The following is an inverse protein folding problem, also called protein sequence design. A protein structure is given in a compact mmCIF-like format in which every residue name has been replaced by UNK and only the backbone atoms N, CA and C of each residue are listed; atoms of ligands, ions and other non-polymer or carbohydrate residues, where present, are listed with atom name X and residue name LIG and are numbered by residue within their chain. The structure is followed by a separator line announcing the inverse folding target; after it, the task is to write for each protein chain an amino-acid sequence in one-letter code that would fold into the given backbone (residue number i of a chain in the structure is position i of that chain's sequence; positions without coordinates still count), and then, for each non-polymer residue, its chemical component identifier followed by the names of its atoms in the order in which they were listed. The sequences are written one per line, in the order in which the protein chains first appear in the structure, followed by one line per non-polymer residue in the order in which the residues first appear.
data_IF_179327679571
#
_entry.id   IF_179327679571
#
_cell.length_a   1.000
_cell.length_b   1.000
_cell.length_c   1.000
_cell.angle_alpha   90.00
_cell.angle_beta   90.00
_cell.angle_gamma   90.00
#
_symmetry.space_group_name_H-M   'P 1'
#
loop_
_entity.id
_entity.type
_entity.pdbx_description
1 polymer ?
#
# COMPACT_ATOMS: atom_id res chain seq x y z
N UNK A 1 -20.30 -3.03 -8.49
CA UNK A 1 -20.27 -1.56 -9.39
C UNK A 1 -19.59 -0.48 -7.99
N UNK A 2 -20.54 -0.34 -6.87
CA UNK A 2 -19.91 0.43 -5.73
C UNK A 2 -18.55 0.24 -4.70
N UNK A 3 -18.35 -0.59 -5.29
CA UNK A 3 -17.08 -1.38 -4.65
C UNK A 3 -15.86 -1.31 -5.52
N UNK A 4 -16.36 -1.53 -6.63
CA UNK A 4 -14.95 -1.46 -7.57
C UNK A 4 -14.78 0.48 -7.36
N UNK A 5 -15.66 1.17 -7.95
CA UNK A 5 -15.32 2.81 -7.66
C UNK A 5 -15.15 3.01 -6.57
N UNK A 6 -15.27 2.77 -5.27
CA UNK A 6 -14.72 3.12 -3.97
C UNK A 6 -13.24 3.01 -3.92
N UNK A 7 -12.69 1.60 -4.51
CA UNK A 7 -11.47 0.73 -4.76
C UNK A 7 -10.77 2.14 -5.88
N UNK A 8 -11.28 2.72 -6.65
CA UNK A 8 -10.69 3.21 -7.99
C UNK A 8 -10.35 4.81 -7.41
N UNK A 9 -11.18 5.04 -6.78
CA UNK A 9 -11.32 6.64 -5.70
C UNK A 9 -10.18 6.53 -5.51
N UNK A 10 -9.93 5.39 -4.23
CA UNK A 10 -8.50 5.50 -3.59
C UNK A 10 -7.11 5.22 -4.28
N UNK A 11 -7.18 4.72 -5.39
CA UNK A 11 -6.00 4.98 -6.47
C UNK A 11 -6.34 6.35 -6.79
N UNK A 12 -6.93 6.83 -7.22
CA UNK A 12 -7.27 8.08 -7.78
C UNK A 12 -6.61 9.12 -6.82
N UNK A 13 -7.32 9.20 -5.49
CA UNK A 13 -6.78 10.21 -4.32
C UNK A 13 -5.42 9.96 -4.05
N UNK A 14 -4.60 8.97 -4.08
CA UNK A 14 -3.60 8.90 -4.01
C UNK A 14 -2.76 9.25 -5.20
N UNK A 15 -3.07 9.18 -6.22
CA UNK A 15 -2.34 9.97 -7.52
C UNK A 15 -2.34 11.24 -7.09
N UNK A 16 -3.66 11.78 -7.39
CA UNK A 16 -3.84 13.35 -7.45
C UNK A 16 -3.05 14.04 -6.35
N UNK A 17 -2.62 13.47 -5.01
CA UNK A 17 -2.21 14.07 -3.82
C UNK A 17 -1.24 13.51 -3.49
N UNK A 18 -0.17 13.01 -4.95
CA UNK A 18 1.35 12.51 -4.73
C UNK A 18 1.98 13.11 -3.95
N UNK A 19 2.16 14.63 -4.07
CA UNK A 19 3.28 15.43 -3.40
C UNK A 19 2.51 15.12 -2.21
N UNK A 20 1.84 15.33 -1.68
CA UNK A 20 1.09 15.33 -0.12
C UNK A 20 1.51 13.63 0.28
N UNK A 21 1.33 12.75 0.35
CA UNK A 21 2.20 11.62 -0.12
C UNK A 21 3.20 11.60 0.59
N UNK A 22 4.26 11.91 -0.67
CA UNK A 22 5.51 12.05 -1.02
C UNK A 22 6.20 13.02 0.44
N UNK A 23 5.32 13.87 1.21
CA UNK A 23 5.55 15.24 1.84
C UNK A 23 5.72 14.15 3.30
N UNK A 24 4.79 13.37 3.45
CA UNK A 24 4.74 12.52 4.39
C UNK A 24 5.85 11.40 4.80
N UNK A 25 5.97 10.91 3.78
CA UNK A 25 6.71 9.59 3.28
C UNK A 25 8.37 9.82 3.77
N UNK A 26 8.83 11.49 2.97
CA UNK A 26 9.97 12.30 3.62
C UNK A 26 10.27 13.08 4.74
N UNK A 27 9.19 12.93 5.27
CA UNK A 27 9.27 14.25 6.16
C UNK A 27 9.37 15.05 6.05
N UNK A 28 8.91 15.85 5.27
CA UNK A 28 9.04 17.32 4.34
C UNK A 28 10.76 17.31 3.66
N UNK A 29 11.48 16.30 3.57
CA UNK A 29 12.45 16.87 2.31
C UNK A 29 12.25 17.13 0.78
N UNK A 30 12.92 18.10 0.16
CA UNK A 30 12.24 18.55 -0.99
C UNK A 30 13.04 17.65 -2.05
N UNK A 31 11.44 17.28 -2.64
CA UNK A 31 12.00 16.27 -3.90
C UNK A 31 12.39 16.31 -5.15
N UNK A 32 11.97 18.02 -4.97
CA UNK A 32 13.05 18.82 -6.45
C UNK A 32 14.62 18.00 -6.45
N UNK A 33 15.52 18.06 -5.24
CA UNK A 33 16.39 17.73 -5.02
C UNK A 33 16.44 16.50 -5.83
N UNK A 34 15.55 15.01 -5.75
CA UNK A 34 15.55 13.52 -6.14
C UNK A 34 15.85 13.84 -7.71
N UNK A 35 15.16 15.12 -8.40
CA UNK A 35 15.21 15.48 -10.07
C UNK A 35 16.37 16.11 -10.22
N UNK A 36 17.50 16.60 -9.05
CA UNK A 36 18.65 17.10 -9.83
C UNK A 36 19.54 16.34 -9.33
N UNK A 37 19.21 15.14 -8.91
CA UNK A 37 20.66 14.41 -8.16
C UNK A 37 21.30 15.16 -6.69
N UNK A 38 21.00 16.23 -6.72
CA UNK A 38 21.69 16.98 -5.56
C UNK A 38 21.02 18.45 -5.03
N UNK A 39 21.47 18.68 -4.17
CA UNK A 39 20.81 20.25 -3.54
C UNK A 39 20.73 20.61 -2.29
N UNK A 40 20.44 21.67 -1.45
CA UNK A 40 20.61 21.97 -0.36
C UNK A 40 19.33 22.37 0.13
N UNK A 41 19.24 21.92 1.34
CA UNK A 41 17.53 22.77 2.47
C UNK A 41 18.36 22.50 3.67
N UNK A 42 18.03 23.47 4.71
CA UNK A 42 18.28 24.11 6.27
C UNK A 42 20.00 24.04 5.90
N UNK A 43 20.41 24.78 5.09
CA UNK A 43 21.45 24.79 4.94
C UNK A 43 22.44 23.59 5.13
N UNK A 44 22.03 22.34 4.65
CA UNK A 44 22.73 21.00 4.41
C UNK A 44 22.54 20.45 3.36
N UNK A 45 23.60 19.98 2.80
CA UNK A 45 23.96 19.80 1.23
C UNK A 45 22.99 18.17 1.26
N UNK A 46 22.21 17.77 0.51
CA UNK A 46 21.40 16.58 0.45
C UNK A 46 21.65 15.83 -0.84
N UNK A 47 21.88 14.59 -0.81
CA UNK A 47 21.65 13.87 -2.37
C UNK A 47 20.79 12.58 -2.23
N UNK A 48 19.52 12.40 -3.25
CA UNK A 48 19.36 11.15 -2.78
C UNK A 48 19.94 10.27 -3.93
N UNK A 49 20.03 8.66 -3.23
CA UNK A 49 20.63 7.55 -4.21
C UNK A 49 19.73 6.34 -3.74
N UNK A 50 19.38 5.42 -4.91
CA UNK A 50 18.80 4.35 -4.81
C UNK A 50 19.19 3.32 -3.68
N UNK A 51 18.55 2.85 -2.48
CA UNK A 51 18.67 1.63 -1.95
C UNK A 51 18.96 0.52 -2.06
N UNK A 52 18.15 0.33 -3.53
CA UNK A 52 17.06 -0.82 -4.10
C UNK A 52 17.34 -0.75 -5.64
N UNK A 53 17.81 -1.64 -6.69
CA UNK A 53 17.45 -1.01 -8.52
C UNK A 53 16.22 -1.60 -8.42
N UNK A 54 15.31 -2.12 -7.63
CA UNK A 54 13.94 -2.50 -7.77
C UNK A 54 13.30 -2.56 -6.30
N UNK A 55 12.06 -2.11 -6.39
CA UNK A 55 11.23 -2.49 -5.26
C UNK A 55 10.16 -3.61 -5.85
N UNK A 56 10.82 -5.00 -5.36
CA UNK A 56 9.38 -6.27 -5.44
C UNK A 56 8.26 -6.06 -4.66
N UNK A 57 7.25 -6.84 -5.36
CA UNK A 57 5.79 -6.36 -5.10
C UNK A 57 5.17 -7.57 -5.22
N UNK A 58 4.59 -8.67 -4.05
CA UNK A 58 3.99 -9.79 -4.00
C UNK A 58 2.46 -9.04 -2.92
N UNK A 59 1.86 -8.96 -4.42
CA UNK A 59 0.20 -8.10 -4.13
C UNK A 59 -0.70 -9.52 -4.25
N UNK A 60 -2.11 -8.74 -3.42
CA UNK A 60 -2.91 -9.48 -2.99
C UNK A 60 -3.93 -9.67 -4.00
N UNK A 61 -5.10 -10.27 -3.64
CA UNK A 61 -6.10 -10.15 -4.26
C UNK A 61 -7.39 -9.49 -3.99
N UNK A 62 -7.34 -9.67 -3.04
CA UNK A 62 -8.60 -8.94 -2.23
C UNK A 62 -8.78 -7.47 -1.76
N UNK A 63 -8.18 -6.50 -2.87
CA UNK A 63 -8.72 -4.87 -2.62
C UNK A 63 -7.27 -4.50 -3.83
N UNK A 64 -8.38 -4.10 -5.08
CA UNK A 64 -7.34 -3.24 -6.04
C UNK A 64 -7.21 -1.83 -5.32
N UNK A 65 -7.76 -1.05 -4.29
CA UNK A 65 -6.63 -0.15 -3.45
C UNK A 65 -5.62 -0.46 -2.76
N UNK A 66 -4.55 -1.98 -2.59
CA UNK A 66 -3.56 -2.08 -2.12
C UNK A 66 -2.46 -1.33 -3.20
N UNK A 67 -2.89 -1.43 -4.21
CA UNK A 67 -2.20 -0.81 -5.72
C UNK A 67 -1.66 0.65 -5.05
N UNK A 68 -2.63 1.34 -4.53
CA UNK A 68 -1.83 2.53 -4.11
C UNK A 68 -0.01 2.66 -3.33
N UNK A 69 -0.42 1.43 -2.39
CA UNK A 69 0.85 1.49 -1.65
C UNK A 69 2.58 1.27 -2.68
N UNK A 70 2.03 1.08 -4.10
CA UNK A 70 3.73 1.53 -4.54
C UNK A 70 3.52 2.33 -5.46
N UNK A 71 2.35 3.43 -5.84
CA UNK A 71 2.39 4.70 -6.50
C UNK A 71 3.61 5.51 -6.70
N UNK A 72 3.64 5.59 -5.10
CA UNK A 72 5.01 6.56 -4.68
C UNK A 72 6.24 6.16 -5.36
N UNK A 73 6.92 4.62 -5.53
CA UNK A 73 8.07 4.32 -5.93
C UNK A 73 7.77 5.05 -7.51
N UNK A 74 7.30 5.23 -7.92
CA UNK A 74 7.41 5.75 -9.60
C UNK A 74 7.58 7.27 -9.58
N UNK A 75 7.24 8.01 -8.39
CA UNK A 75 7.63 9.40 -7.99
C UNK A 75 8.84 9.45 -7.99
N UNK A 76 9.24 8.34 -6.90
CA UNK A 76 10.40 8.32 -6.23
C UNK A 76 11.51 7.43 -7.29
N UNK A 77 11.54 7.39 -8.92
CA UNK A 77 11.90 7.21 -9.56
C UNK A 77 12.26 5.20 -9.32
N UNK A 78 11.70 4.47 -8.85
CA UNK A 78 11.95 3.44 -8.72
C UNK A 78 11.21 2.34 -9.11
N UNK A 79 12.03 1.76 -10.64
CA UNK A 79 11.24 0.29 -10.69
C UNK A 79 10.70 -0.43 -9.81
N UNK A 80 9.77 -0.98 -10.55
CA UNK A 80 8.89 -1.79 -9.49
C UNK A 80 8.80 -3.65 -10.16
N UNK A 81 9.19 -4.45 -9.44
CA UNK A 81 9.13 -5.84 -9.89
C UNK A 81 7.28 -6.40 -9.08
N UNK A 82 6.13 -6.80 -10.11
CA UNK A 82 4.59 -6.93 -9.48
C UNK A 82 4.74 -8.77 -9.53
N UNK A 83 4.32 -9.36 -8.99
CA UNK A 83 3.82 -10.45 -8.83
C UNK A 83 2.37 -10.00 -8.71
N UNK A 84 1.77 -9.79 -9.38
CA UNK A 84 0.32 -9.68 -8.87
C UNK A 84 -0.79 -11.14 -8.06
N UNK A 85 -1.76 -10.40 -7.31
CA UNK A 85 -2.72 -11.39 -6.67
C UNK A 85 -3.27 -12.20 -8.32
N UNK A 86 -3.40 -13.95 -7.50
CA UNK A 86 -3.78 -14.71 -8.84
C UNK A 86 -5.27 -14.39 -9.55
N UNK A 87 -5.90 -14.34 -8.34
CA UNK A 87 -7.58 -13.96 -8.73
C UNK A 87 -7.70 -12.44 -9.32
N UNK A 88 -6.95 -11.54 -9.17
CA UNK A 88 -7.08 -9.99 -9.62
C UNK A 88 -5.50 -9.62 -9.88
N UNK A 89 -5.19 -9.53 -11.13
CA UNK A 89 -4.03 -9.34 -12.07
C UNK A 89 -4.24 -8.05 -12.55
N UNK A 90 -5.84 -7.73 -12.81
CA UNK A 90 -6.02 -6.59 -14.20
C UNK A 90 -5.35 -5.46 -13.27
N UNK A 91 -5.66 -5.16 -12.31
CA UNK A 91 -5.56 -3.80 -11.62
C UNK A 91 -4.39 -3.17 -11.63
N UNK A 92 -3.27 -4.23 -11.53
CA UNK A 92 -1.62 -3.43 -11.51
C UNK A 92 -1.57 -4.03 -12.90
N UNK A 93 -1.88 -4.14 -13.67
CA UNK A 93 -1.53 -4.51 -14.87
C UNK A 93 -2.08 -3.18 -15.73
N UNK A 94 -3.74 -2.60 -15.70
CA UNK A 94 -3.81 -1.74 -16.14
C UNK A 94 -2.97 -0.19 -15.66
N UNK A 95 -2.77 -0.13 -14.58
CA UNK A 95 -2.16 1.10 -13.78
C UNK A 95 -0.62 1.01 -14.58
N UNK A 96 -0.16 -0.08 -14.48
CA UNK A 96 1.51 -0.05 -15.66
C UNK A 96 1.48 0.73 -17.00
N UNK A 97 -0.07 -0.10 -17.68
CA UNK A 97 -0.75 0.33 -18.77
C UNK A 97 -0.59 2.02 -18.86
N UNK A 98 -1.29 2.97 -17.95
CA UNK A 98 -1.75 3.93 -17.84
C UNK A 98 -0.23 5.08 -17.22
N UNK A 99 0.98 4.27 -16.37
CA UNK A 99 2.43 4.86 -16.23
C UNK A 99 2.34 5.35 -17.73
N UNK A 100 2.91 3.87 -18.42
CA UNK A 100 3.11 4.24 -20.36
C UNK A 100 3.12 4.74 -20.81
N UNK A 101 1.66 4.99 -20.68
CA UNK A 101 0.75 5.67 -21.40
C UNK A 101 0.73 7.23 -21.51
N UNK A 102 1.09 7.47 -20.05
CA UNK A 102 1.38 9.10 -19.49
C UNK A 102 3.07 9.17 -19.47
N UNK A 103 4.05 8.12 -20.24
CA UNK A 103 5.32 8.50 -20.72
C UNK A 103 6.17 8.00 -19.61
N UNK A 104 6.10 6.89 -18.89
CA UNK A 104 7.00 6.27 -17.85
C UNK A 104 7.75 5.38 -18.54
N UNK A 105 9.05 5.38 -18.30
CA UNK A 105 9.43 3.96 -18.88
C UNK A 105 9.10 2.82 -19.04
N UNK A 106 9.03 1.80 -19.54
CA UNK A 106 7.83 0.82 -20.06
C UNK A 106 9.20 -0.01 -18.77
N UNK A 107 10.30 0.09 -19.15
CA UNK A 107 11.59 -0.52 -18.55
C UNK A 107 11.36 -0.66 -16.64
N UNK A 108 10.81 0.66 -16.45
CA UNK A 108 10.77 0.45 -15.19
C UNK A 108 9.42 -0.20 -14.40
N UNK A 109 8.82 -1.33 -15.25
CA UNK A 109 7.70 -2.13 -14.44
C UNK A 109 8.13 -3.25 -15.41
N UNK A 110 8.67 -4.27 -14.15
CA UNK A 110 7.93 -6.05 -14.62
C UNK A 110 6.77 -6.53 -14.08
N UNK A 111 6.19 -7.44 -14.88
CA UNK A 111 4.91 -7.59 -14.72
C UNK A 111 4.91 -9.04 -14.55
N UNK A 112 4.89 -10.34 -13.70
CA UNK A 112 5.20 -11.61 -13.38
C UNK A 112 4.00 -12.34 -12.83
N UNK A 113 2.96 -12.67 -13.84
CA UNK A 113 2.40 -13.37 -13.15
C UNK A 113 2.76 -15.07 -12.71
N UNK A 114 2.95 -15.27 -11.65
CA UNK A 114 3.77 -16.75 -11.39
C UNK A 114 2.90 -16.80 -9.94
N UNK A 115 3.91 -18.41 -9.71
CA UNK A 115 2.82 -18.68 -8.34
C UNK A 115 4.64 -18.59 -7.46
N UNK A 116 4.24 -19.15 -6.21
CA UNK A 116 5.07 -19.33 -5.12
C UNK A 116 6.66 -19.43 -4.92
N UNK A 117 6.93 -20.19 -6.35
CA UNK A 117 8.42 -19.85 -6.09
C UNK A 117 9.21 -19.02 -6.83
N UNK A 118 8.03 -18.47 -7.88
CA UNK A 118 8.35 -17.13 -8.62
C UNK A 118 8.35 -15.90 -7.74
N UNK A 119 7.37 -15.38 -6.66
CA UNK A 119 6.99 -14.99 -5.76
C UNK A 119 8.31 -14.89 -4.93
N UNK A 120 8.95 -15.70 -4.14
CA UNK A 120 10.12 -15.97 -3.31
C UNK A 120 11.14 -15.41 -4.06
N UNK A 121 11.97 -15.82 -5.91
CA UNK A 121 12.65 -15.23 -6.46
C UNK A 121 12.37 -13.72 -6.28
N UNK A 122 11.16 -13.26 -6.79
CA UNK A 122 11.20 -11.88 -6.67
C UNK A 122 11.83 -10.94 -5.13
N UNK A 123 11.20 -11.73 -3.92
CA UNK A 123 11.45 -10.76 -2.63
C UNK A 123 12.72 -11.51 -2.78
N UNK A 124 13.51 -12.42 -2.96
CA UNK A 124 14.90 -12.28 -2.08
C UNK A 124 15.70 -11.58 -3.25
N UNK A 125 15.30 -11.54 -5.09
CA UNK A 125 16.18 -10.50 -5.44
C UNK A 125 16.34 -8.91 -5.64
N UNK A 126 15.28 -8.81 -5.19
CA UNK A 126 14.87 -7.26 -4.44
C UNK A 126 15.22 -6.47 -3.52
N UNK A 127 16.59 -5.87 -3.06
CA UNK A 127 17.23 -5.11 -2.16
C UNK A 127 15.91 -5.01 -1.50
N UNK A 128 14.61 -4.21 -1.90
CA UNK A 128 13.53 -4.01 -0.74
C UNK A 128 12.30 -4.44 -1.75
N UNK A 129 11.28 -4.98 -0.63
CA UNK A 129 10.13 -5.20 -1.02
C UNK A 129 8.81 -5.34 0.01
N UNK A 130 7.67 -5.43 -0.62
CA UNK A 130 6.51 -5.93 -0.09
C UNK A 130 5.67 -7.29 -0.08
N UNK A 131 5.60 -8.03 0.70
CA UNK A 131 4.58 -8.84 0.64
C UNK A 131 3.48 -9.03 1.35
N UNK A 132 2.62 -9.68 0.84
CA UNK A 132 0.80 -9.37 0.98
C UNK A 132 0.74 -11.21 1.27
N UNK A 133 -0.22 -11.39 2.18
CA UNK A 133 -0.09 -13.05 2.54
C UNK A 133 -0.88 -12.63 3.83
N UNK A 134 -1.50 -14.27 4.01
CA UNK A 134 -2.06 -14.74 5.66
C UNK A 134 -0.92 -14.72 6.47
N UNK A 135 -0.92 -14.92 7.92
CA UNK A 135 -0.33 -15.41 8.71
C UNK A 135 0.72 -16.48 8.27
N UNK A 136 0.56 -17.47 7.56
CA UNK A 136 1.50 -18.94 7.35
C UNK A 136 2.45 -18.55 6.33
N UNK A 137 1.73 -17.43 5.34
CA UNK A 137 2.63 -16.97 4.20
C UNK A 137 3.49 -15.70 4.41
N UNK A 138 3.36 -15.03 5.39
CA UNK A 138 3.99 -13.83 5.68
C UNK A 138 5.14 -14.16 6.92
N UNK A 139 4.90 -15.31 7.50
CA UNK A 139 5.68 -15.65 9.05
C UNK A 139 7.05 -15.82 8.75
N UNK A 140 7.97 -16.14 7.50
CA UNK A 140 8.64 -16.68 7.04
C UNK A 140 9.59 -15.59 6.57
N UNK A 141 9.28 -14.26 6.72
CA UNK A 141 9.68 -12.84 6.18
C UNK A 141 10.00 -11.73 7.14
N UNK A 142 9.14 -12.12 8.33
CA UNK A 142 8.81 -11.15 9.58
C UNK A 142 9.72 -10.61 10.07
N UNK A 143 10.80 -11.46 10.01
CA UNK A 143 12.50 -11.19 10.50
C UNK A 143 13.55 -10.47 9.44
N UNK A 144 12.83 -10.21 8.11
CA UNK A 144 13.86 -10.12 7.24
C UNK A 144 13.25 -8.11 6.71
N UNK A 145 14.64 -6.98 7.58
CA UNK A 145 14.30 -5.96 7.41
C UNK A 145 13.97 -5.16 5.91
N UNK A 146 14.46 -6.09 4.78
CA UNK A 146 14.52 -5.46 3.19
C UNK A 146 12.25 -5.94 2.85
N UNK A 147 12.25 -6.57 3.32
CA UNK A 147 10.70 -7.01 3.29
C UNK A 147 9.63 -6.47 4.13
N UNK A 148 9.19 -5.55 3.81
CA UNK A 148 7.81 -5.08 4.44
C UNK A 148 6.87 -6.17 3.88
N UNK A 149 5.93 -6.57 5.76
CA UNK A 149 5.17 -8.00 5.69
C UNK A 149 3.85 -7.07 6.13
N UNK A 150 2.56 -7.26 5.18
CA UNK A 150 1.61 -6.88 5.20
C UNK A 150 0.47 -8.06 5.12
N UNK A 151 0.78 -8.69 6.72
CA UNK A 151 -0.23 -9.89 7.05
C UNK A 151 -2.03 -9.42 7.54
N UNK A 152 -2.45 -10.37 8.22
CA UNK A 152 -3.81 -10.21 8.37
C UNK A 152 -4.32 -8.97 9.44
N UNK A 153 -5.23 -8.11 9.12
CA UNK A 153 -5.58 -7.05 9.53
C UNK A 153 -6.29 -6.93 11.09
N UNK A 154 -5.48 -6.14 12.21
CA UNK A 154 -5.93 -6.06 13.39
C UNK A 154 -6.59 -5.15 13.68
N UNK A 155 -7.41 -4.27 13.11
CA UNK A 155 -7.99 -3.44 13.32
C UNK A 155 -9.22 -3.36 14.07
N UNK A 156 -9.54 -2.60 14.89
CA UNK A 156 -10.34 -2.10 15.63
C UNK A 156 -10.80 -0.94 16.00
N UNK A 157 -12.71 -0.69 16.47
CA UNK A 157 -13.10 0.04 16.72
C UNK A 157 -13.27 0.01 17.81
N UNK A 158 -12.88 1.48 18.72
CA UNK A 158 -12.97 1.69 20.53
C UNK A 158 -14.03 2.41 20.33
N UNK A 159 -15.09 2.29 21.35
CA UNK A 159 -15.68 2.95 21.51
C UNK A 159 -15.60 3.44 23.03
N UNK A 160 -15.17 4.72 24.14
CA UNK A 160 -14.78 5.02 25.24
C UNK A 160 -16.25 5.48 26.14
N UNK A 161 -15.67 5.59 27.37
CA UNK A 161 -16.99 5.57 27.87
C UNK A 161 -17.41 7.24 28.29
N UNK A 162 -17.15 7.81 27.09
CA UNK A 162 -17.22 9.42 26.93
C UNK A 162 -18.70 8.90 25.76
N UNK A 163 -18.39 7.97 25.37
CA UNK A 163 -19.15 8.02 23.87
C UNK A 163 -20.04 6.59 23.44
N UNK A 164 -20.41 6.27 24.77
CA UNK A 164 -21.02 4.93 24.55
C UNK A 164 -22.51 5.17 24.71
N UNK A 165 -23.10 6.02 25.21
CA UNK A 165 -24.14 6.25 25.03
C UNK A 165 -24.99 6.75 24.32
N UNK A 166 -23.91 6.97 23.38
CA UNK A 166 -24.34 8.10 21.73
C UNK A 166 -23.84 7.02 20.78
N UNK A 167 -23.71 5.53 20.73
CA UNK A 167 -23.02 4.74 19.96
C UNK A 167 -23.93 4.83 18.62
N UNK A 168 -24.93 4.57 19.02
CA UNK A 168 -26.12 4.91 17.25
C UNK A 168 -25.61 6.02 16.42
N UNK A 169 -25.07 7.34 17.14
CA UNK A 169 -24.39 8.29 16.08
C UNK A 169 -23.21 7.79 15.22
N UNK A 170 -22.43 6.63 15.80
CA UNK A 170 -21.65 6.21 15.16
C UNK A 170 -21.97 4.84 14.40
N UNK A 171 -22.98 4.37 14.05
CA UNK A 171 -23.26 3.37 13.45
C UNK A 171 -22.93 2.76 12.14
N UNK A 172 -23.18 4.39 11.24
CA UNK A 172 -22.94 3.96 9.92
C UNK A 172 -21.31 4.15 9.50
N UNK A 173 -20.24 4.73 10.29
CA UNK A 173 -19.02 4.00 10.44
C UNK A 173 -18.52 3.14 11.11
N UNK A 174 -19.17 2.36 11.69
CA UNK A 174 -19.29 0.95 12.22
C UNK A 174 -19.29 0.11 10.96
N UNK A 175 -20.51 0.34 10.80
CA UNK A 175 -20.97 -0.99 9.67
C UNK A 175 -19.69 -0.71 8.27
N UNK A 176 -19.30 0.93 7.92
CA UNK A 176 -18.70 0.84 6.51
C UNK A 176 -17.23 0.20 7.33
N UNK A 177 -16.83 0.58 8.28
CA UNK A 177 -15.51 0.22 9.15
C UNK A 177 -15.58 -1.22 8.79
N UNK A 178 -16.49 -2.17 9.14
CA UNK A 178 -16.44 -3.42 8.89
C UNK A 178 -16.51 -4.23 7.41
N UNK A 179 -18.19 -3.12 6.99
CA UNK A 179 -18.49 -4.61 5.90
C UNK A 179 -17.95 -3.67 4.37
N UNK A 180 -17.24 -2.47 4.24
CA UNK A 180 -16.63 -2.30 3.31
C UNK A 180 -15.64 -3.01 1.95
N UNK A 181 -15.37 -3.31 1.43
CA UNK A 181 -14.90 -4.46 0.25
C UNK A 181 -15.61 -5.68 0.76
N UNK A 182 -16.88 -6.06 1.30
CA UNK A 182 -17.26 -7.18 1.61
C UNK A 182 -16.62 -7.60 2.83
N UNK A 183 -15.90 -7.19 3.77
CA UNK A 183 -15.20 -7.53 5.26
C UNK A 183 -13.68 -7.80 4.70
N UNK A 184 -13.45 -7.65 3.69
CA UNK A 184 -12.45 -8.73 3.03
C UNK A 184 -10.97 -7.76 2.95
N UNK A 185 -11.07 -6.61 3.52
CA UNK A 185 -9.79 -5.98 3.38
C UNK A 185 -9.08 -5.91 4.94
N UNK A 186 -7.80 -6.07 4.52
CA UNK A 186 -6.99 -5.94 5.88
C UNK A 186 -7.25 -4.60 6.99
N UNK A 187 -8.15 -3.98 6.40
CA UNK A 187 -7.97 -2.55 7.00
C UNK A 187 -9.73 -2.37 7.81
N UNK A 188 -10.23 -3.33 7.48
CA UNK A 188 -11.81 -3.68 8.25
C UNK A 188 -11.67 -4.16 9.57
N UNK A 189 -12.16 -3.32 10.29
CA UNK A 189 -12.25 -3.59 12.14
C UNK A 189 -12.59 -5.12 11.79
N UNK A 190 -12.38 -6.06 12.66
CA UNK A 190 -12.55 -7.40 13.24
C UNK A 190 -13.27 -7.39 14.60
N UNK A 191 -13.46 -6.02 15.30
CA UNK A 191 -14.27 -6.29 16.63
C UNK A 191 -14.42 -4.75 16.86
N UNK A 192 -15.50 -4.68 17.68
CA UNK A 192 -15.94 -3.60 18.29
C UNK A 192 -15.27 -3.77 19.86
N UNK A 193 -14.74 -2.81 21.00
CA UNK A 193 -14.40 -2.82 21.96
C UNK A 193 -15.49 -1.61 22.83
N UNK A 194 -15.83 -2.15 23.50
CA UNK A 194 -16.94 -1.21 24.14
C UNK A 194 -16.46 -1.12 26.07
N UNK A 195 -16.88 -0.32 26.78
CA UNK A 195 -16.46 0.05 28.23
C UNK A 195 -17.09 -1.77 28.99
N UNK A 196 -16.32 -1.84 29.64
CA UNK A 196 -17.09 -3.21 30.67
C UNK A 196 -18.72 -2.62 31.18
N UNK A 197 -19.61 -3.55 30.95
CA UNK A 197 -20.58 -2.98 31.36
C UNK A 197 -21.53 -2.17 30.26
N UNK A 198 -21.16 -2.04 29.63
CA UNK A 198 -21.94 -1.28 28.13
C UNK A 198 -23.12 -2.50 27.80
N UNK A 199 -24.26 -1.94 28.24
CA UNK A 199 -25.09 -3.07 27.41
C UNK A 199 -25.92 -2.20 26.12
#
# INVERSE_FOLDING_TARGET
HVMVRRNMEKIHLALTNMKTVLNGLSRGLDLAILDSGSGEQFGTRLSYFPTTPALGLVMPSNSPAVNSLWLPSIALKTPVIIKPGKEEPWTPYRLIQAFIAAGAPAEAFGFYPTDHEGAGAILNTCGRALVFGDKSTTAQYANNPAIQVHGPGWSKILIGEDCIEHWRDYVDVMLSSISDNGGRSCINASAIVVPKYAA
#
